data_IF_484210223887
#
_entry.id   IF_484210223887
#
_cell.length_a   1.000
_cell.length_b   1.000
_cell.length_c   1.000
_cell.angle_alpha   90.00
_cell.angle_beta   90.00
_cell.angle_gamma   90.00
#
_symmetry.space_group_name_H-M   'P 1'
#
loop_
_entity.id
_entity.type
_entity.pdbx_description
1 polymer ?
#
# COMPACT_ATOMS: atom_id res chain seq x y z
N UNK A 1 -3.67 -10.27 -1.06
CA UNK A 1 -2.04 -9.56 -1.09
C UNK A 1 -1.83 -9.96 0.60
N UNK A 2 -0.49 -10.07 0.80
CA UNK A 2 -0.48 -9.71 2.40
C UNK A 2 -0.35 -8.91 2.95
N UNK A 3 -0.41 -7.67 2.40
CA UNK A 3 -0.39 -6.29 3.10
C UNK A 3 -1.60 -4.99 3.51
N UNK A 4 -2.63 -5.60 3.11
CA UNK A 4 -3.86 -5.25 3.21
C UNK A 4 -4.77 -6.17 4.20
N UNK A 5 -5.57 -5.61 5.42
CA UNK A 5 -6.96 -6.19 6.14
C UNK A 5 -7.76 -4.73 6.48
N UNK A 6 -8.83 -3.86 5.60
CA UNK A 6 -9.52 -3.48 6.62
C UNK A 6 -10.13 -3.71 7.27
N UNK A 7 -10.67 -3.42 8.18
CA UNK A 7 -11.58 -3.66 9.53
C UNK A 7 -12.49 -2.29 9.65
N UNK A 8 -13.67 -2.01 9.95
CA UNK A 8 -14.57 -3.67 9.43
C UNK A 8 -14.10 -3.57 7.69
N UNK A 9 -14.55 -4.63 6.94
CA UNK A 9 -13.98 -4.98 5.56
C UNK A 9 -14.49 -3.76 4.47
N UNK A 10 -15.88 -3.51 4.77
CA UNK A 10 -16.32 -2.19 3.91
C UNK A 10 -15.55 -0.72 4.12
N UNK A 11 -14.72 -0.94 4.96
CA UNK A 11 -13.82 0.51 4.25
C UNK A 11 -12.66 0.25 3.66
N UNK A 12 -12.27 -0.59 2.93
CA UNK A 12 -11.05 -0.75 1.82
C UNK A 12 -11.64 -0.40 1.09
N UNK A 13 -11.04 0.75 0.64
CA UNK A 13 -10.74 1.91 -0.70
C UNK A 13 -9.54 2.48 -0.89
N UNK A 14 -8.52 1.12 -0.80
CA UNK A 14 -7.19 0.93 -1.65
C UNK A 14 -6.50 0.34 -2.33
N UNK A 15 -6.42 -1.24 -1.90
CA UNK A 15 -6.35 -2.24 -2.83
C UNK A 15 -7.74 -2.90 -3.44
N UNK A 16 -8.38 -2.45 -4.50
CA UNK A 16 -9.07 -2.89 -5.43
C UNK A 16 -8.79 -3.59 -6.44
N UNK A 17 -9.38 -4.35 -7.61
CA UNK A 17 -9.66 -4.83 -9.13
C UNK A 17 -8.28 -4.26 -9.95
N UNK A 18 -7.27 -5.45 -10.56
CA UNK A 18 -6.58 -5.10 -11.32
C UNK A 18 -6.55 -5.46 -12.01
N UNK A 19 -6.64 -5.24 -13.29
CA UNK A 19 -6.85 -5.92 -14.45
C UNK A 19 -6.23 -5.79 -16.12
N UNK A 20 -5.39 -6.38 -16.47
CA UNK A 20 -5.25 -6.09 -17.46
C UNK A 20 -5.33 -6.47 -18.87
N UNK A 21 -5.80 -5.90 -19.86
CA UNK A 21 -6.37 -6.23 -21.29
C UNK A 21 -5.22 -6.08 -22.15
N UNK A 22 -4.73 -7.26 -22.43
CA UNK A 22 -3.81 -7.55 -23.70
C UNK A 22 -4.09 -6.45 -24.75
N UNK A 23 -5.22 -6.86 -25.14
CA UNK A 23 -5.87 -6.38 -26.98
C UNK A 23 -5.57 -4.63 -26.89
N UNK A 24 -5.65 -4.31 -25.93
CA UNK A 24 -5.92 -2.78 -25.82
C UNK A 24 -4.83 -2.07 -25.26
N UNK A 25 -4.04 -2.55 -24.47
CA UNK A 25 -3.16 -2.41 -23.77
C UNK A 25 -3.63 -1.48 -22.38
N UNK A 26 -4.58 -1.82 -21.86
CA UNK A 26 -5.05 -1.11 -21.13
C UNK A 26 -5.21 -1.73 -19.58
N UNK A 27 -4.61 -1.07 -18.17
CA UNK A 27 -4.60 -1.20 -17.00
C UNK A 27 -5.97 -0.79 -16.45
N UNK A 28 -7.17 -1.60 -16.18
CA UNK A 28 -8.52 -1.43 -15.10
C UNK A 28 -7.94 -1.47 -13.87
N UNK A 29 -7.67 -0.12 -13.17
CA UNK A 29 -7.46 -0.07 -11.33
C UNK A 29 -8.98 0.48 -10.99
N UNK A 30 -9.45 0.03 -10.06
CA UNK A 30 -10.99 0.49 -9.50
C UNK A 30 -10.06 1.73 -8.52
N UNK A 31 -9.95 1.69 -7.01
CA UNK A 31 -9.80 2.75 -6.69
C UNK A 31 -8.15 3.27 -6.02
N UNK A 32 -7.33 2.04 -6.05
CA UNK A 32 -5.67 2.27 -6.22
C UNK A 32 -5.03 3.33 -6.53
N UNK A 33 -5.24 3.68 -7.61
CA UNK A 33 -4.29 4.66 -8.66
C UNK A 33 -5.48 5.49 -9.07
N UNK A 34 -5.33 6.97 -8.76
CA UNK A 34 -6.10 7.97 -9.34
C UNK A 34 -5.29 8.48 -10.17
N UNK A 35 -5.95 9.01 -11.54
CA UNK A 35 -5.77 9.29 -12.83
C UNK A 35 -6.53 10.94 -13.12
N UNK A 36 -6.46 11.90 -12.48
CA UNK A 36 -7.10 13.39 -12.31
C UNK A 36 -6.59 13.98 -14.07
N UNK A 37 -7.61 13.38 -14.75
CA UNK A 37 -6.96 14.33 -16.19
C UNK A 37 -7.16 15.74 -16.36
N UNK A 38 -8.19 16.19 -15.47
CA UNK A 38 -9.23 17.57 -15.73
C UNK A 38 -9.69 17.75 -14.36
N UNK A 39 -9.06 18.18 -13.32
CA UNK A 39 -9.56 18.11 -11.74
C UNK A 39 -10.73 19.48 -11.85
N UNK A 40 -11.16 19.27 -10.75
CA UNK A 40 -12.50 20.35 -10.94
C UNK A 40 -11.46 21.60 -10.30
N UNK A 41 -11.80 22.75 -10.12
CA UNK A 41 -11.30 23.58 -9.59
C UNK A 41 -10.98 24.30 -8.11
N UNK A 42 -11.12 23.05 -7.34
CA UNK A 42 -11.20 23.24 -6.16
C UNK A 42 -10.17 22.56 -5.54
N UNK A 43 -10.00 21.11 -6.35
CA UNK A 43 -8.54 20.49 -6.67
C UNK A 43 -7.18 20.90 -6.53
N UNK A 44 -7.75 21.96 -8.32
CA UNK A 44 -6.58 22.47 -8.53
C UNK A 44 -5.77 23.72 -7.66
N UNK A 45 -6.90 23.84 -7.01
CA UNK A 45 -6.55 25.54 -5.69
C UNK A 45 -5.63 24.55 -4.82
N UNK A 46 -6.23 23.30 -4.12
CA UNK A 46 -4.99 22.60 -3.65
C UNK A 46 -3.94 21.93 -4.24
N UNK A 47 -3.57 22.26 -5.70
CA UNK A 47 -2.00 22.16 -5.93
C UNK A 47 -2.24 20.80 -6.97
N UNK A 48 -3.52 20.16 -7.18
CA UNK A 48 -3.76 19.19 -8.01
C UNK A 48 -3.53 19.62 -9.46
N UNK A 49 -2.85 19.15 -10.11
CA UNK A 49 -2.66 19.75 -11.83
C UNK A 49 -3.35 18.61 -12.79
N UNK A 50 -3.68 18.91 -14.04
CA UNK A 50 -4.23 18.39 -14.61
C UNK A 50 -3.15 17.27 -15.59
N UNK A 51 -4.08 16.06 -15.48
CA UNK A 51 -2.97 14.56 -15.63
C UNK A 51 -1.83 14.17 -14.44
N UNK A 52 -2.71 13.94 -13.06
CA UNK A 52 -2.19 14.16 -11.93
C UNK A 52 -2.01 12.94 -11.74
N UNK A 53 -1.07 12.05 -11.56
CA UNK A 53 -1.40 11.19 -11.11
C UNK A 53 -1.06 10.66 -9.73
N UNK A 54 -1.50 9.74 -8.56
CA UNK A 54 -1.52 9.42 -7.16
C UNK A 54 -2.42 8.56 -6.68
N UNK A 55 -1.63 7.61 -5.72
CA UNK A 55 -2.22 6.41 -4.83
C UNK A 55 -3.35 6.96 -4.29
N UNK A 56 -4.20 6.03 -4.48
CA UNK A 56 -5.69 6.90 -3.56
C UNK A 56 -5.16 7.06 -1.92
N UNK A 57 -5.75 8.07 -1.67
CA UNK A 57 -5.35 8.50 0.17
C UNK A 57 -5.52 7.81 1.01
N UNK A 58 -6.31 6.80 0.93
CA UNK A 58 -6.49 5.96 2.11
C UNK A 58 -5.35 5.29 2.20
N UNK A 59 -4.40 5.19 1.63
CA UNK A 59 -2.98 4.99 1.52
C UNK A 59 -2.14 5.12 2.95
N UNK A 60 -2.69 6.09 3.48
CA UNK A 60 -1.81 6.66 4.59
C UNK A 60 -2.64 6.57 5.95
N UNK A 61 -3.59 5.51 5.60
CA UNK A 61 -4.61 5.47 6.84
C UNK A 61 -5.03 4.33 6.62
N UNK A 62 -6.24 3.72 6.29
CA UNK A 62 -6.47 2.14 6.95
C UNK A 62 -6.37 1.62 5.60
N UNK A 63 -5.53 2.09 4.51
CA UNK A 63 -5.55 1.16 3.00
C UNK A 63 -4.00 -0.06 2.74
N UNK A 64 -3.00 0.40 4.24
CA UNK A 64 -2.33 -0.90 4.36
C UNK A 64 -2.56 -1.36 5.80
N UNK A 65 -1.85 -2.82 5.80
CA UNK A 65 -1.79 -2.96 7.32
C UNK A 65 -1.12 -2.06 8.33
N UNK A 66 -1.14 -2.14 9.55
CA UNK A 66 -0.16 -1.03 10.30
C UNK A 66 0.91 -1.85 10.89
N UNK A 67 1.21 -2.42 9.84
CA UNK A 67 2.84 -2.68 10.34
C UNK A 67 4.07 -1.98 9.38
N UNK A 68 5.24 -2.00 10.04
CA UNK A 68 6.54 -2.19 9.20
C UNK A 68 6.43 -1.73 7.95
N UNK A 69 6.37 -3.45 7.60
CA UNK A 69 6.94 -3.89 6.33
C UNK A 69 5.54 -3.68 5.17
N UNK A 70 4.59 -3.76 5.90
CA UNK A 70 3.39 -3.70 4.44
C UNK A 70 3.44 -2.48 3.30
N UNK A 71 3.75 -1.45 3.80
CA UNK A 71 4.29 -0.29 2.67
C UNK A 71 5.18 -1.13 1.49
N UNK A 72 6.39 -1.83 2.05
CA UNK A 72 7.26 -2.04 1.03
C UNK A 72 6.70 -3.58 0.22
N UNK A 73 5.81 -4.22 1.09
CA UNK A 73 5.00 -5.54 0.45
C UNK A 73 4.38 -4.70 -0.77
N UNK A 74 3.37 -3.77 -0.48
CA UNK A 74 2.94 -3.05 -1.95
C UNK A 74 3.48 -2.38 -2.32
N UNK A 75 4.65 -1.69 -2.30
CA UNK A 75 5.55 -1.15 -3.38
C UNK A 75 6.14 -2.59 -4.12
N UNK A 76 6.55 -3.70 -3.47
CA UNK A 76 7.27 -4.88 -4.28
C UNK A 76 5.86 -5.50 -5.35
N UNK A 77 4.62 -5.52 -4.33
CA UNK A 77 3.42 -5.88 -5.86
C UNK A 77 3.39 -4.95 -6.76
N UNK A 78 3.27 -3.89 -6.66
CA UNK A 78 2.98 -2.84 -7.43
C UNK A 78 4.74 -3.21 -8.59
N UNK A 79 5.51 -3.30 -8.56
CA UNK A 79 6.79 -3.62 -9.24
C UNK A 79 6.21 -4.58 -10.08
N UNK A 80 5.74 -5.86 -9.48
CA UNK A 80 5.59 -7.31 -10.15
C UNK A 80 4.39 -7.04 -10.92
N UNK A 81 3.28 -5.88 -10.28
CA UNK A 81 2.43 -5.66 -11.88
C UNK A 81 3.10 -4.87 -12.88
N UNK A 82 3.88 -4.26 -12.75
CA UNK A 82 4.63 -3.14 -13.76
C UNK A 82 5.65 -4.39 -14.65
N UNK A 83 6.46 -5.06 -13.79
CA UNK A 83 7.26 -6.27 -14.29
C UNK A 83 6.56 -6.85 -15.57
N UNK A 84 5.11 -7.65 -14.83
CA UNK A 84 4.76 -8.77 -15.39
C UNK A 84 3.30 -8.09 -16.69
N UNK A 85 3.05 -7.01 -16.70
CA UNK A 85 1.71 -5.91 -17.70
C UNK A 85 2.59 -4.97 -18.61
N UNK A 86 2.88 -5.19 -19.42
CA UNK A 86 2.95 -3.93 -20.26
C UNK A 86 1.88 -3.04 -20.87
N UNK A 87 1.27 -2.75 -20.10
CA UNK A 87 -0.09 -1.57 -20.32
C UNK A 87 0.71 -0.45 -21.07
N UNK A 88 -0.42 0.53 -21.94
CA UNK A 88 0.28 1.43 -22.28
C UNK A 88 -0.95 2.53 -21.73
N UNK A 89 -2.05 1.83 -21.72
CA UNK A 89 -3.17 2.77 -20.98
C UNK A 89 -3.83 2.81 -19.54
N UNK A 90 -4.44 3.30 -18.95
CA UNK A 90 -4.69 2.78 -17.45
C UNK A 90 -6.26 3.60 -17.86
N UNK A 91 -7.20 2.55 -17.47
CA UNK A 91 -8.79 3.14 -17.14
C UNK A 91 -9.04 3.28 -15.51
N UNK A 92 -8.76 4.56 -14.63
CA UNK A 92 -9.42 4.65 -13.55
C UNK A 92 -10.56 4.55 -13.23
N UNK A 93 -11.38 3.79 -12.08
CA UNK A 93 -12.70 4.21 -11.77
C UNK A 93 -12.88 5.88 -11.05
N UNK A 94 -12.13 6.47 -11.17
CA UNK A 94 -11.71 7.84 -10.47
C UNK A 94 -10.91 8.82 -11.26
N UNK A 95 -11.90 9.93 -11.91
CA UNK A 95 -11.27 10.94 -12.52
C UNK A 95 -10.84 11.20 -13.94
N UNK A 96 -10.93 9.86 -14.82
CA UNK A 96 -10.61 9.75 -16.36
C UNK A 96 -9.80 8.47 -16.70
N UNK A 97 -9.71 8.45 -17.98
CA UNK A 97 -8.99 7.25 -18.83
C UNK A 97 -7.55 8.19 -19.22
N UNK A 98 -6.29 7.02 -18.62
CA UNK A 98 -5.48 7.94 -19.45
C UNK A 98 -5.09 6.95 -20.04
N UNK A 99 -4.86 7.61 -21.67
CA UNK A 99 -4.44 7.06 -23.05
C UNK A 99 -2.83 7.78 -23.43
N UNK A 100 -2.21 6.45 -23.38
CA UNK A 100 -0.72 6.53 -23.79
C UNK A 100 0.19 6.95 -22.39
N UNK A 101 1.53 6.34 -22.18
CA UNK A 101 2.65 6.88 -21.16
C UNK A 101 2.16 6.08 -19.93
N UNK A 102 0.81 5.44 -19.66
CA UNK A 102 0.52 4.80 -18.40
C UNK A 102 1.70 4.24 -17.64
N UNK A 103 2.24 3.37 -18.35
CA UNK A 103 3.38 2.52 -17.33
C UNK A 103 4.02 3.26 -17.07
N UNK A 104 4.81 4.68 -17.55
CA UNK A 104 5.95 5.21 -16.93
C UNK A 104 5.45 6.35 -15.95
N UNK A 105 4.19 6.58 -16.20
CA UNK A 105 3.53 7.43 -14.85
C UNK A 105 3.74 6.61 -13.70
N UNK A 106 3.09 4.89 -13.39
CA UNK A 106 2.64 4.89 -12.48
C UNK A 106 4.31 4.34 -12.20
N UNK A 107 5.49 4.30 -12.94
CA UNK A 107 6.75 3.71 -12.62
C UNK A 107 6.98 5.25 -11.73
N UNK A 108 7.18 6.50 -12.56
CA UNK A 108 7.39 7.49 -12.26
C UNK A 108 6.86 7.80 -10.39
N UNK A 109 5.42 7.48 -9.95
CA UNK A 109 4.42 7.88 -9.38
C UNK A 109 5.14 6.44 -8.04
N UNK A 110 5.26 5.50 -8.17
CA UNK A 110 6.05 4.21 -7.53
C UNK A 110 7.22 5.06 -7.06
N UNK A 111 7.97 5.43 -7.92
CA UNK A 111 9.89 6.31 -7.33
C UNK A 111 9.11 7.62 -6.02
N UNK A 112 8.11 8.32 -6.75
CA UNK A 112 8.05 9.33 -5.73
C UNK A 112 7.36 9.16 -4.65
N UNK A 113 6.51 8.23 -4.61
CA UNK A 113 6.13 7.61 -3.53
C UNK A 113 7.29 6.96 -2.28
N UNK A 114 8.23 6.31 -2.21
CA UNK A 114 9.03 5.56 -1.72
C UNK A 114 9.27 6.66 -0.42
N UNK A 115 9.42 8.05 0.00
CA UNK A 115 9.42 8.26 0.77
C UNK A 115 8.27 8.64 1.83
N UNK A 116 7.23 8.05 1.16
CA UNK A 116 6.16 7.88 2.03
C UNK A 116 5.91 6.59 2.30
N UNK A 117 6.24 5.44 1.29
CA UNK A 117 6.49 4.66 2.16
C UNK A 117 7.51 4.06 3.29
N UNK A 118 8.60 4.86 3.50
CA UNK A 118 9.97 4.78 4.86
C UNK A 118 8.94 5.80 5.61
N UNK A 119 7.68 6.60 5.23
CA UNK A 119 7.25 7.46 6.54
C UNK A 119 6.33 6.42 7.20
N UNK A 120 5.47 5.84 6.31
CA UNK A 120 4.52 4.71 6.99
C UNK A 120 4.99 3.74 7.98
N UNK A 121 6.00 3.15 7.23
CA UNK A 121 7.09 1.82 7.85
C UNK A 121 7.40 2.62 9.05
N UNK A 122 8.25 3.76 9.51
CA UNK A 122 8.83 4.15 10.81
C UNK A 122 7.36 4.66 11.60
N UNK A 123 6.37 4.93 11.39
CA UNK A 123 5.05 5.49 12.01
C UNK A 123 4.53 4.69 12.87
N UNK A 124 4.33 2.95 11.79
CA UNK A 124 4.34 1.63 12.77
C UNK A 124 4.73 1.02 13.41
N UNK A 125 6.23 1.13 13.22
CA UNK A 125 7.11 1.23 14.66
C UNK A 125 6.89 1.73 15.64
N UNK A 126 6.70 2.42 15.27
CA UNK A 126 6.70 3.72 16.68
C UNK A 126 5.49 3.06 17.34
N UNK A 127 4.37 2.27 16.93
CA UNK A 127 2.62 1.71 17.52
C UNK A 127 3.05 0.25 18.01
N UNK A 128 4.34 -0.14 18.10
CA UNK A 128 3.90 -1.66 18.77
C UNK A 128 4.54 -0.98 20.37
N UNK A 129 3.23 -1.67 20.87
CA UNK A 129 4.47 -1.28 22.49
C UNK A 129 5.48 -1.88 23.04
N UNK A 130 6.41 -0.99 24.05
CA UNK A 130 7.83 -1.61 24.51
C UNK A 130 7.09 -2.67 25.43
N UNK A 131 6.44 -3.52 25.57
CA UNK A 131 5.68 -4.07 26.13
C UNK A 131 5.85 -5.68 26.37
N UNK A 132 6.70 -6.00 25.53
CA UNK A 132 6.54 -7.14 25.56
C UNK A 132 8.68 -7.67 25.40
N UNK A 133 8.92 -7.01 25.93
CA UNK A 133 11.05 -7.21 26.37
C UNK A 133 10.90 -6.59 27.85
N UNK A 134 10.38 -7.83 28.90
CA UNK A 134 10.95 -8.13 30.21
C UNK A 134 10.35 -9.03 30.89
N UNK A 135 10.20 -10.18 30.47
CA UNK A 135 10.30 -11.57 31.77
C UNK A 135 10.59 -12.44 31.21
N UNK A 136 11.92 -12.39 31.64
CA UNK A 136 13.05 -13.43 31.53
C UNK A 136 12.56 -13.74 33.07
N UNK A 137 11.98 -14.82 33.33
CA UNK A 137 11.80 -15.96 34.80
C UNK A 137 13.00 -16.29 34.87
N UNK A 138 14.00 -15.98 35.04
CA UNK A 138 15.18 -16.22 36.42
C UNK A 138 14.01 -16.38 38.16
N UNK A 139 13.68 -16.95 38.81
CA UNK A 139 15.00 -18.43 39.09
C UNK A 139 13.76 -19.04 39.86
N UNK A 140 13.54 -20.24 40.13
CA UNK A 140 13.90 -20.48 41.58
C UNK A 140 14.65 -22.49 41.03
N UNK A 141 15.48 -22.84 41.04
CA UNK A 141 16.01 -23.89 41.98
C UNK A 141 15.36 -24.86 43.06
N UNK A 142 14.66 -25.79 42.77
CA UNK A 142 14.71 -26.79 44.30
C UNK A 142 15.00 -28.63 44.10
N UNK A 143 15.97 -28.38 43.72
CA UNK A 143 16.40 -29.72 43.54
C UNK A 143 16.14 -30.44 45.21
N UNK A 144 15.38 -30.98 45.39
CA UNK A 144 15.16 -31.91 46.57
C UNK A 144 15.27 -33.41 46.09
N UNK A 145 16.51 -33.99 45.87
CA UNK A 145 15.76 -35.64 46.33
C UNK A 145 14.65 -36.22 47.05
N UNK A 146 14.38 -37.09 46.49
CA UNK A 146 13.32 -38.29 47.32
C UNK A 146 13.17 -39.33 46.23
N UNK A 147 14.34 -40.54 46.21
CA UNK A 147 13.78 -41.73 46.14
C UNK A 147 12.59 -42.36 46.05
N UNK A 148 12.68 -43.81 44.98
CA UNK A 148 12.09 -45.27 45.44
C UNK A 148 11.13 -45.29 44.85
N UNK A 149 10.22 -46.05 44.38
CA UNK A 149 8.97 -46.66 43.60
C UNK A 149 8.74 -46.65 42.23
#
# INVERSE_FOLDING_TARGET
AEFINPQPESTNHFISVFVYHPASQTLHVDDTILYAEKPGFLLKLFGCKDGAIAFHPSIKTSGLYPTRDAPYLFREWMRNVLFDWPFENMCCAHIGVKLGGAYADVVTLLNNTEPLFAELSEKNRKKIPLDRTSSSNQTNMNTKDNECG
#
